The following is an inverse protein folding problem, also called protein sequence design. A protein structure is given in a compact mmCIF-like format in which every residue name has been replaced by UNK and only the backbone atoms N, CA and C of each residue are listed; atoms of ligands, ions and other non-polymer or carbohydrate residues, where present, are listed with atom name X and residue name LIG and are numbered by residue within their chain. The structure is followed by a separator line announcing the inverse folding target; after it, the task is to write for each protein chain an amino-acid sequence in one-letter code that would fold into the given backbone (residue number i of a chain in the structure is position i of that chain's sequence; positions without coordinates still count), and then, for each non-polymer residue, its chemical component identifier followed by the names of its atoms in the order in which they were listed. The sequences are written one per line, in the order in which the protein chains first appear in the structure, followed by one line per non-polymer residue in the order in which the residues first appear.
data_IF_753629378434
#
_entry.id   IF_753629378434
#
_cell.length_a   1.000
_cell.length_b   1.000
_cell.length_c   1.000
_cell.angle_alpha   90.00
_cell.angle_beta   90.00
_cell.angle_gamma   90.00
#
_symmetry.space_group_name_H-M   'P 1'
#
loop_
_entity.id
_entity.type
_entity.pdbx_description
1 polymer ?
#
# COMPACT_ATOMS: atom_id res chain seq x y z
N UNK A 1 -27.47 5.50 -19.80
CA UNK A 1 -25.92 5.15 -19.67
C UNK A 1 -25.69 5.01 -17.89
N UNK A 2 -24.63 3.85 -17.95
CA UNK A 2 -23.88 3.72 -16.93
C UNK A 2 -22.33 3.61 -17.42
N UNK A 3 -21.64 4.54 -16.58
CA UNK A 3 -19.96 4.62 -16.45
C UNK A 3 -19.53 3.86 -15.73
N UNK A 4 -18.52 2.96 -15.47
CA UNK A 4 -17.30 2.72 -14.66
C UNK A 4 -16.17 2.75 -15.29
N UNK A 5 -14.86 2.87 -14.08
CA UNK A 5 -13.63 2.60 -14.78
C UNK A 5 -13.15 1.59 -14.34
N UNK A 6 -12.57 -0.03 -15.13
CA UNK A 6 -11.64 -0.87 -14.63
C UNK A 6 -10.03 -0.43 -14.83
N UNK A 7 -9.47 -0.93 -13.61
CA UNK A 7 -8.21 -1.60 -13.56
C UNK A 7 -7.25 -2.70 -13.39
N UNK A 8 -6.51 -3.03 -14.62
CA UNK A 8 -5.68 -4.34 -14.06
C UNK A 8 -4.61 -3.98 -13.71
N UNK A 9 -4.23 -2.79 -13.18
CA UNK A 9 -2.97 -2.37 -12.39
C UNK A 9 -1.92 -1.41 -13.33
N UNK A 10 -2.02 -2.09 -14.97
CA UNK A 10 -1.06 -1.32 -16.00
C UNK A 10 -2.28 -0.37 -16.86
N UNK A 11 -3.23 -0.40 -16.69
CA UNK A 11 -4.04 0.30 -17.64
C UNK A 11 -5.38 0.57 -16.96
N UNK A 12 -5.69 1.46 -17.32
CA UNK A 12 -7.19 1.79 -17.04
C UNK A 12 -8.52 1.95 -18.59
N UNK A 13 -9.19 1.27 -18.70
CA UNK A 13 -10.50 1.70 -19.17
C UNK A 13 -11.98 2.05 -19.03
N UNK A 14 -12.61 2.46 -19.44
CA UNK A 14 -13.85 3.24 -19.42
C UNK A 14 -14.98 2.04 -19.92
N UNK A 15 -15.68 1.12 -18.91
CA UNK A 15 -16.84 0.56 -19.73
C UNK A 15 -18.38 1.42 -19.82
N UNK A 16 -18.60 0.73 -20.67
CA UNK A 16 -20.14 2.13 -20.93
C UNK A 16 -21.10 0.96 -21.09
N UNK A 17 -22.28 0.80 -20.77
CA UNK A 17 -23.16 0.69 -20.91
C UNK A 17 -24.56 1.29 -21.46
N UNK A 18 -25.40 0.55 -21.98
CA UNK A 18 -26.23 1.00 -22.56
C UNK A 18 -27.44 -0.14 -22.18
N UNK A 19 -28.77 0.72 -21.16
CA UNK A 19 -29.38 -0.34 -20.93
C UNK A 19 -30.67 0.35 -20.30
N UNK A 20 -32.05 -0.83 -19.48
CA UNK A 20 -32.71 -0.33 -18.81
C UNK A 20 -32.35 -0.04 -17.21
N UNK A 21 -32.79 0.86 -16.59
CA UNK A 21 -32.25 1.16 -15.29
C UNK A 21 -32.71 -0.18 -14.39
N UNK A 22 -33.35 -0.71 -14.46
CA UNK A 22 -34.22 -2.23 -14.42
C UNK A 22 -32.97 -2.91 -13.88
N UNK A 23 -31.98 -3.00 -15.17
CA UNK A 23 -31.10 -3.72 -15.07
C UNK A 23 -29.81 -3.19 -14.65
N UNK A 24 -29.67 -2.25 -14.93
CA UNK A 24 -28.72 -1.06 -15.05
C UNK A 24 -28.23 -1.39 -12.88
N UNK A 25 -29.51 -0.90 -12.15
CA UNK A 25 -29.69 -0.34 -10.88
C UNK A 25 -29.10 -1.69 -9.79
N UNK A 26 -29.47 -2.71 -10.17
CA UNK A 26 -28.87 -4.57 -9.23
C UNK A 26 -27.87 -4.49 -9.66
N UNK A 27 -26.95 -4.12 -10.73
CA UNK A 27 -25.46 -4.34 -11.50
C UNK A 27 -24.72 -3.73 -10.41
N UNK A 28 -24.89 -2.39 -10.23
CA UNK A 28 -24.50 -1.19 -9.88
C UNK A 28 -23.68 -1.49 -8.16
N UNK A 29 -24.93 -2.32 -7.63
CA UNK A 29 -24.58 -2.94 -6.32
C UNK A 29 -23.95 -4.12 -6.35
N UNK A 30 -24.10 -5.00 -7.19
CA UNK A 30 -23.15 -6.18 -7.76
C UNK A 30 -21.83 -5.87 -7.80
N UNK A 31 -21.35 -4.48 -9.08
CA UNK A 31 -20.08 -4.07 -9.16
C UNK A 31 -19.42 -3.28 -7.42
N UNK A 32 -20.02 -2.52 -7.19
CA UNK A 32 -19.91 -2.02 -6.04
C UNK A 32 -19.21 -3.03 -4.59
N UNK A 33 -20.18 -3.97 -4.74
CA UNK A 33 -19.83 -5.09 -3.16
C UNK A 33 -18.79 -5.76 -4.40
N UNK A 34 -18.44 -6.47 -5.25
CA UNK A 34 -17.92 -7.37 -5.85
C UNK A 34 -15.93 -6.97 -5.71
N UNK A 35 -15.61 -5.79 -5.85
CA UNK A 35 -14.21 -5.09 -6.17
C UNK A 35 -13.32 -5.76 -6.85
N UNK A 36 -13.58 -7.20 -7.70
CA UNK A 36 -12.92 -7.38 -8.84
C UNK A 36 -14.06 -8.08 -9.76
N UNK A 37 -13.87 -7.77 -11.26
CA UNK A 37 -14.24 -8.51 -11.93
C UNK A 37 -14.18 -8.89 -12.73
N UNK A 38 -14.50 -9.53 -13.91
CA UNK A 38 -14.03 -10.13 -15.38
C UNK A 38 -15.61 -9.69 -16.08
N UNK A 39 -14.58 -8.95 -17.23
CA UNK A 39 -15.69 -8.51 -18.40
C UNK A 39 -15.67 -9.01 -19.20
N UNK A 40 -16.13 -9.00 -20.37
CA UNK A 40 -16.25 -10.02 -21.76
C UNK A 40 -16.92 -8.58 -22.60
N UNK A 41 -16.25 -7.76 -23.51
CA UNK A 41 -16.70 -7.20 -24.16
C UNK A 41 -16.34 -6.64 -25.50
N UNK A 42 -16.81 -5.78 -26.22
CA UNK A 42 -16.30 -5.41 -27.13
C UNK A 42 -15.52 -4.11 -27.28
N UNK A 43 -14.56 -4.15 -27.76
CA UNK A 43 -13.47 -2.67 -27.35
C UNK A 43 -13.56 -1.77 -29.03
N UNK A 44 -14.19 -0.49 -28.58
CA UNK A 44 -14.08 0.13 -29.74
C UNK A 44 -14.53 2.21 -29.51
N UNK A 45 -14.17 2.47 -30.04
CA UNK A 45 -13.61 4.16 -30.54
C UNK A 45 -15.28 4.72 -29.96
N UNK A 46 -15.21 5.32 -29.08
CA UNK A 46 -16.96 5.96 -28.66
C UNK A 46 -16.61 7.62 -28.90
N UNK A 47 -17.42 8.12 -30.50
CA UNK A 47 -17.02 9.34 -30.75
C UNK A 47 -17.58 10.33 -29.72
N UNK A 48 -18.69 10.29 -28.95
CA UNK A 48 -18.93 10.95 -27.92
C UNK A 48 -18.13 11.56 -26.61
N UNK A 49 -17.48 10.40 -26.03
CA UNK A 49 -16.09 10.54 -25.15
C UNK A 49 -14.79 10.96 -25.71
N UNK A 50 -15.22 10.89 -27.03
CA UNK A 50 -13.56 10.76 -27.62
C UNK A 50 -12.62 9.79 -27.22
N UNK A 51 -12.83 8.43 -26.88
CA UNK A 51 -12.49 7.57 -26.03
C UNK A 51 -12.43 6.37 -26.43
N UNK A 52 -11.63 5.20 -26.63
CA UNK A 52 -11.74 4.06 -26.39
C UNK A 52 -12.56 3.44 -25.34
N UNK A 53 -14.00 2.66 -25.47
CA UNK A 53 -14.34 2.42 -24.46
C UNK A 53 -14.83 0.71 -24.60
N UNK A 54 -14.50 -0.31 -22.83
CA UNK A 54 -15.57 -1.51 -23.41
C UNK A 54 -16.55 -1.37 -22.99
N UNK A 55 -17.62 -1.92 -24.30
CA UNK A 55 -18.71 -2.45 -24.34
C UNK A 55 -19.58 -4.09 -23.53
N UNK A 56 -19.67 -4.09 -22.81
CA UNK A 56 -19.61 -5.10 -21.75
C UNK A 56 -20.93 -5.69 -22.16
N UNK A 57 -20.63 -7.65 -22.86
CA UNK A 57 -21.99 -8.15 -22.91
C UNK A 57 -22.00 -9.26 -21.77
N UNK A 58 -20.21 -9.40 -21.10
CA UNK A 58 -20.81 -9.93 -19.84
C UNK A 58 -20.07 -9.71 -19.18
N UNK A 59 -20.64 -9.25 -17.63
CA UNK A 59 -19.98 -9.03 -16.70
C UNK A 59 -19.85 -10.12 -15.17
N UNK A 60 -18.88 -10.64 -14.54
CA UNK A 60 -19.09 -11.47 -13.61
C UNK A 60 -17.94 -10.69 -12.56
N UNK A 61 -18.67 -11.20 -11.33
CA UNK A 61 -17.55 -11.12 -9.91
C UNK A 61 -16.79 -12.52 -9.94
N UNK A 62 -15.39 -12.03 -9.90
CA UNK A 62 -14.71 -12.80 -9.65
C UNK A 62 -13.97 -12.88 -7.37
N UNK A 63 -13.59 -13.41 -7.18
CA UNK A 63 -12.69 -13.65 -5.41
C UNK A 63 -11.62 -13.51 -6.21
N UNK A 64 -10.58 -12.37 -5.48
CA UNK A 64 -9.57 -12.34 -6.25
C UNK A 64 -8.80 -13.14 -5.35
N UNK A 65 -8.06 -13.98 -6.00
CA UNK A 65 -6.54 -14.69 -4.82
C UNK A 65 -5.89 -13.59 -4.28
N UNK A 66 -6.12 -13.88 -2.67
CA UNK A 66 -5.41 -13.58 -2.48
C UNK A 66 -3.67 -13.45 -2.10
N UNK A 67 -2.79 -12.92 -2.09
CA UNK A 67 -1.52 -13.41 -1.81
C UNK A 67 -0.98 -13.87 -0.21
N UNK A 68 -0.54 -15.31 -0.20
CA UNK A 68 -0.36 -15.66 0.78
C UNK A 68 0.95 -15.90 0.80
N UNK A 69 1.71 -16.14 2.57
CA UNK A 69 2.93 -16.51 2.85
C UNK A 69 2.90 -17.73 2.93
N UNK A 70 3.35 -18.61 2.02
CA UNK A 70 3.48 -20.29 2.31
C UNK A 70 4.94 -20.41 3.14
N UNK A 71 5.99 -19.75 3.43
CA UNK A 71 6.94 -20.07 3.53
C UNK A 71 6.91 -20.35 5.08
N UNK A 72 7.44 -21.79 5.66
CA UNK A 72 7.00 -22.23 7.23
C UNK A 72 8.24 -21.57 8.17
N UNK A 73 8.93 -20.72 7.72
CA UNK A 73 9.38 -19.65 8.58
C UNK A 73 9.69 -18.34 7.57
N UNK A 74 8.90 -18.01 8.96
CA UNK A 74 8.92 -16.23 8.39
C UNK A 74 10.05 -15.26 8.72
N UNK A 75 10.42 -14.67 7.78
CA UNK A 75 11.42 -13.61 7.82
C UNK A 75 10.59 -12.91 8.58
N UNK A 76 11.67 -11.75 9.80
CA UNK A 76 11.56 -10.85 10.20
C UNK A 76 11.47 -9.72 9.37
N UNK A 77 10.49 -9.27 9.10
CA UNK A 77 11.34 -7.50 8.80
C UNK A 77 11.76 -6.49 9.33
N UNK A 78 13.02 -5.67 9.33
CA UNK A 78 13.60 -5.16 10.05
C UNK A 78 13.81 -4.06 9.59
N UNK A 79 13.04 -3.47 7.99
CA UNK A 79 13.77 -2.32 7.37
C UNK A 79 12.09 -1.90 6.79
N UNK A 80 11.19 -1.14 6.87
CA UNK A 80 10.31 -1.27 6.44
C UNK A 80 9.49 0.59 6.31
N UNK A 81 8.99 0.81 5.43
CA UNK A 81 8.36 2.07 5.27
C UNK A 81 6.90 2.29 4.76
N UNK A 82 6.42 3.13 5.57
CA UNK A 82 5.09 3.32 5.70
C UNK A 82 4.58 4.82 4.41
N UNK A 83 3.31 4.47 4.02
CA UNK A 83 2.82 6.17 3.40
C UNK A 83 3.06 7.21 4.37
N UNK A 84 3.80 7.49 5.72
CA UNK A 84 4.22 8.63 6.16
C UNK A 84 5.97 8.39 5.96
N UNK A 85 6.51 7.92 5.44
CA UNK A 85 7.63 7.73 5.05
C UNK A 85 7.65 8.97 3.67
N UNK A 86 7.75 9.95 3.51
CA UNK A 86 7.78 11.13 2.41
C UNK A 86 8.72 10.46 1.11
N UNK A 87 7.24 10.55 0.01
CA UNK A 87 7.81 9.69 -1.56
C UNK A 87 8.06 8.58 -1.76
N UNK A 88 8.38 7.77 -0.56
CA UNK A 88 9.08 6.35 -0.90
C UNK A 88 7.92 5.41 -0.40
N UNK A 89 7.03 5.46 0.14
CA UNK A 89 6.25 4.38 0.14
C UNK A 89 4.33 4.51 0.12
N UNK A 90 3.82 3.81 -0.29
CA UNK A 90 2.19 4.54 -0.15
C UNK A 90 1.26 3.45 0.33
N UNK A 91 1.57 2.45 1.43
CA UNK A 91 0.90 1.28 2.48
C UNK A 91 0.94 2.19 3.73
N UNK A 92 -0.56 2.07 4.00
CA UNK A 92 -0.55 2.91 5.42
C UNK A 92 0.01 1.90 6.67
N UNK A 93 0.80 1.89 8.07
CA UNK A 93 1.07 1.55 9.20
C UNK A 93 -0.09 0.07 8.89
N UNK A 94 -1.00 0.94 9.41
CA UNK A 94 -2.46 -0.37 9.67
C UNK A 94 -2.29 -1.56 8.56
N UNK A 95 -2.06 -1.00 7.61
CA UNK A 95 -2.33 -2.31 6.13
C UNK A 95 -1.07 -3.49 6.43
N UNK A 96 -0.22 -2.82 6.97
CA UNK A 96 1.64 -3.59 7.04
C UNK A 96 1.06 -4.45 7.78
N UNK A 97 1.03 -4.15 9.20
CA UNK A 97 0.69 -4.61 10.15
C UNK A 97 -0.19 -5.49 10.13
N UNK A 98 -1.34 -5.00 9.76
CA UNK A 98 -2.73 -6.35 9.73
C UNK A 98 -2.22 -7.63 8.51
N UNK A 99 -1.32 -6.81 7.82
CA UNK A 99 -0.59 -8.01 6.30
C UNK A 99 0.56 -8.73 6.91
N UNK A 100 1.23 -8.58 7.86
CA UNK A 100 2.15 -9.30 8.50
C UNK A 100 1.69 -10.28 9.70
N UNK A 101 0.44 -10.03 10.33
CA UNK A 101 -0.39 -10.76 11.08
C UNK A 101 -0.96 -11.49 10.24
N UNK A 102 -1.83 -11.54 9.44
CA UNK A 102 -2.31 -12.40 7.96
C UNK A 102 -1.36 -13.43 7.68
N UNK A 103 0.05 -12.95 7.75
CA UNK A 103 0.84 -13.96 6.96
C UNK A 103 1.42 -14.67 8.16
N UNK A 104 1.34 -14.48 9.52
CA UNK A 104 1.63 -15.49 10.42
C UNK A 104 3.20 -14.53 11.16
N UNK A 105 3.66 -13.70 10.56
CA UNK A 105 5.00 -13.03 11.22
C UNK A 105 4.90 -12.89 12.94
N UNK A 106 6.35 -13.32 12.78
CA UNK A 106 6.38 -12.88 14.62
C UNK A 106 6.78 -11.62 15.16
N UNK A 107 6.89 -11.01 13.81
CA UNK A 107 7.80 -9.59 14.34
C UNK A 107 7.59 -8.76 13.17
N UNK A 108 7.54 -7.37 12.92
CA UNK A 108 7.73 -6.88 12.00
C UNK A 108 8.16 -4.89 12.85
N UNK A 109 9.48 -4.45 11.96
CA UNK A 109 9.80 -3.41 12.63
C UNK A 109 9.29 -1.98 11.48
N UNK A 110 8.82 -0.91 12.06
CA UNK A 110 8.57 0.19 11.27
C UNK A 110 9.84 1.09 11.30
N UNK A 111 10.20 1.66 9.97
CA UNK A 111 11.30 2.33 9.98
C UNK A 111 11.32 3.80 9.45
N UNK A 112 10.07 4.85 9.01
CA UNK A 112 10.12 5.73 8.10
C UNK A 112 11.21 6.54 8.00
N UNK A 113 11.78 6.83 7.19
CA UNK A 113 12.83 8.08 6.50
C UNK A 113 12.25 8.93 7.88
N UNK A 114 13.36 9.10 8.78
CA UNK A 114 13.65 10.37 9.60
C UNK A 114 12.52 10.68 10.60
N UNK A 115 11.75 10.16 10.52
CA UNK A 115 10.22 10.00 11.37
C UNK A 115 9.68 9.10 12.04
N UNK A 116 8.73 8.91 13.05
CA UNK A 116 8.28 8.19 13.86
C UNK A 116 7.17 8.30 13.61
N UNK A 117 6.29 8.98 12.87
CA UNK A 117 4.85 9.31 13.23
C UNK A 117 3.86 8.44 12.80
N UNK A 118 4.19 7.15 11.65
CA UNK A 118 3.68 5.77 11.86
C UNK A 118 3.31 5.39 12.87
N UNK A 119 4.36 5.35 14.43
CA UNK A 119 4.46 4.05 14.97
C UNK A 119 3.00 4.09 16.15
N UNK A 120 2.07 5.12 16.18
CA UNK A 120 1.29 5.08 17.22
C UNK A 120 -0.26 4.51 16.33
N UNK A 121 0.11 4.36 15.10
CA UNK A 121 -0.56 4.07 14.17
C UNK A 121 -0.86 2.60 14.04
N UNK A 122 0.34 2.19 14.06
CA UNK A 122 1.13 0.71 13.89
C UNK A 122 1.01 -0.12 15.35
N UNK A 123 1.28 0.60 16.61
CA UNK A 123 0.99 0.07 17.45
C UNK A 123 -0.72 -0.50 18.04
N UNK A 124 -1.55 0.58 17.14
CA UNK A 124 -3.08 0.37 17.50
C UNK A 124 -3.91 -1.04 16.70
N UNK A 125 -2.77 -1.14 15.60
CA UNK A 125 -3.07 -1.71 14.33
C UNK A 125 -2.69 -3.31 14.81
N UNK A 126 -1.48 -3.71 15.40
CA UNK A 126 -0.70 -4.80 16.08
C UNK A 126 -1.79 -5.21 17.63
N UNK A 127 -3.07 -4.49 18.00
CA UNK A 127 -3.84 -4.90 19.08
C UNK A 127 -3.32 -5.47 20.50
N UNK A 128 -4.29 -5.20 21.62
CA UNK A 128 -3.93 -5.91 22.91
C UNK A 128 -4.31 -7.33 22.59
N UNK A 129 -3.36 -7.93 23.00
CA UNK A 129 -2.97 -9.44 22.88
C UNK A 129 -2.49 -10.10 21.69
N UNK A 130 -1.88 -9.02 20.39
CA UNK A 130 -1.35 -9.54 18.93
C UNK A 130 -0.35 -10.38 19.65
N UNK A 131 -0.20 -11.57 18.39
CA UNK A 131 1.20 -12.79 19.05
C UNK A 131 2.09 -11.73 18.57
N UNK A 132 1.97 -10.96 17.70
CA UNK A 132 3.40 -9.93 16.54
C UNK A 132 3.76 -8.77 17.49
N UNK A 133 5.07 -9.10 17.44
CA UNK A 133 6.33 -8.08 17.88
C UNK A 133 6.16 -7.20 17.36
N UNK A 134 5.84 -5.66 17.44
CA UNK A 134 6.16 -4.46 16.83
C UNK A 134 7.81 -4.07 16.91
N UNK A 135 8.28 -4.13 16.62
CA UNK A 135 9.63 -3.11 16.92
C UNK A 135 9.66 -2.10 16.08
N UNK A 136 9.67 -1.03 17.32
CA UNK A 136 9.88 0.62 17.02
C UNK A 136 11.29 0.74 16.30
N UNK A 137 11.34 1.82 15.57
CA UNK A 137 12.43 2.20 14.52
C UNK A 137 12.42 3.00 13.80
N UNK A 138 13.19 3.67 13.07
CA UNK A 138 13.15 5.28 12.14
C UNK A 138 14.87 4.70 11.20
N UNK A 139 14.69 5.26 10.14
CA UNK A 139 15.68 5.08 9.70
C UNK A 139 16.58 6.47 9.50
N UNK A 140 17.75 6.68 9.88
CA UNK A 140 17.99 8.01 9.54
C UNK A 140 19.27 8.26 8.78
N UNK A 141 19.99 9.13 9.02
CA UNK A 141 21.03 9.65 7.91
C UNK A 141 22.36 9.80 9.05
N UNK A 142 23.02 8.80 8.65
CA UNK A 142 24.61 9.27 8.46
C UNK A 142 25.53 10.00 8.01
N UNK A 143 26.05 10.64 8.64
CA UNK A 143 27.03 11.64 7.71
C UNK A 143 28.32 11.84 8.69
N UNK A 144 29.49 11.44 8.11
CA UNK A 144 30.75 11.55 8.58
C UNK A 144 31.41 13.05 9.20
N UNK A 145 31.69 13.25 9.87
CA UNK A 145 31.66 14.82 10.37
C UNK A 145 33.27 15.00 10.40
N UNK A 146 34.26 13.99 10.29
CA UNK A 146 35.62 14.73 10.06
C UNK A 146 35.76 14.57 8.38
N UNK A 147 34.82 13.81 7.62
CA UNK A 147 35.12 14.56 5.94
C UNK A 147 34.18 15.95 6.11
N UNK A 148 33.06 15.91 6.46
CA UNK A 148 32.21 17.06 6.58
C UNK A 148 31.81 18.25 7.58
N UNK A 149 33.09 18.69 8.59
CA UNK A 149 33.33 19.63 9.75
C UNK A 149 31.97 20.32 9.90
N UNK A 150 31.61 21.31 8.71
CA UNK A 150 30.79 22.10 8.77
C UNK A 150 29.71 21.68 8.14
N UNK A 151 29.15 20.61 7.76
CA UNK A 151 27.49 19.63 7.17
C UNK A 151 26.59 20.86 7.77
N UNK A 152 26.45 21.20 9.17
CA UNK A 152 25.09 21.83 9.65
C UNK A 152 24.62 22.95 9.04
N UNK A 153 25.79 23.51 8.22
CA UNK A 153 25.64 24.99 7.38
C UNK A 153 25.71 24.50 6.24
N UNK A 154 25.73 23.32 5.52
CA UNK A 154 26.26 23.02 4.12
C UNK A 154 24.49 22.86 3.61
N UNK A 155 24.54 22.88 2.40
CA UNK A 155 23.62 22.30 1.61
C UNK A 155 23.18 20.74 1.58
N UNK A 156 21.64 20.58 1.67
CA UNK A 156 22.06 18.27 1.89
C UNK A 156 22.53 17.87 0.37
N UNK A 157 22.57 18.50 -0.58
CA UNK A 157 23.25 17.80 -1.75
C UNK A 157 24.83 18.05 -1.82
N UNK A 158 25.59 18.69 -0.91
CA UNK A 158 26.83 19.26 -0.53
C UNK A 158 27.51 18.21 0.05
N UNK A 159 26.86 17.09 0.74
CA UNK A 159 27.75 16.67 1.26
C UNK A 159 27.09 14.87 1.23
N UNK A 160 27.68 14.18 1.64
CA UNK A 160 27.19 12.36 1.32
C UNK A 160 26.79 12.17 2.55
N UNK A 161 25.26 11.46 2.57
CA UNK A 161 25.01 11.01 3.84
C UNK A 161 24.37 9.26 3.59
N UNK A 162 24.32 8.52 4.19
CA UNK A 162 23.99 7.59 4.41
C UNK A 162 22.99 6.74 5.27
N UNK A 163 21.95 6.08 5.06
CA UNK A 163 21.25 5.74 5.44
C UNK A 163 21.33 4.48 6.51
N UNK A 164 20.93 4.81 7.73
CA UNK A 164 21.35 4.31 9.27
C UNK A 164 20.14 3.93 9.49
N UNK A 165 19.70 2.17 9.84
CA UNK A 165 18.71 1.84 10.35
C UNK A 165 18.43 1.79 12.06
N UNK A 166 18.02 2.65 13.12
CA UNK A 166 17.76 2.69 14.48
C UNK A 166 16.69 1.61 14.67
N UNK A 167 16.63 0.95 15.52
CA UNK A 167 15.26 0.07 15.76
C UNK A 167 15.94 0.13 17.77
N UNK A 168 14.81 0.20 18.27
CA UNK A 168 14.75 -0.03 19.95
C UNK A 168 14.74 -1.02 20.38
N UNK A 169 15.76 -1.64 21.26
CA UNK A 169 16.39 -3.28 21.74
C UNK A 169 15.39 -2.98 22.87
N UNK A 170 15.32 -2.27 23.81
CA UNK A 170 14.48 -2.21 25.30
C UNK A 170 13.71 -1.29 25.38
N UNK A 171 12.71 -1.29 26.02
CA UNK A 171 12.00 0.26 26.62
C UNK A 171 12.23 0.03 28.31
N UNK A 172 13.72 1.08 28.39
CA UNK A 172 13.68 1.03 29.89
C UNK A 172 13.02 2.41 30.26
N UNK A 173 12.01 2.93 29.46
CA UNK A 173 11.05 4.31 30.39
C UNK A 173 10.03 3.68 31.44
N UNK A 174 9.95 2.59 32.45
CA UNK A 174 9.04 1.82 33.05
C UNK A 174 9.58 2.27 34.31
#
# INVERSE_FOLDING_TARGET
IFNFDISDYTSSITVKMFDDKRVIDPLVEKINEAGTLVISGGYQFDTFSNQYVLRPYAIASIKKAEKTDDEPEKRIELHMHTSLSEMDAISSPTALVKQAIKWGHEAVAITDHGVVQALPEAYAASGKGSKIKLILGMEGYLVDDEKYPDFLNMKTNQYERYHIIFLVKEDTSM
#
